data_IF_713513617142
#
_entry.id   IF_713513617142
#
_cell.length_a   1.000
_cell.length_b   1.000
_cell.length_c   1.000
_cell.angle_alpha   90.00
_cell.angle_beta   90.00
_cell.angle_gamma   90.00
#
_symmetry.space_group_name_H-M   'P 1'
#
loop_
_entity.id
_entity.type
_entity.pdbx_description
1 polymer ?
#
# COMPACT_ATOMS: atom_id res chain seq x y z
N UNK A 1 -13.76 -1.79 1.19
CA UNK A 1 -13.27 -1.18 -0.14
C UNK A 1 -12.12 -0.51 0.59
N UNK A 2 -11.20 -0.43 -0.28
CA UNK A 2 -10.07 0.10 -0.05
C UNK A 2 -10.06 2.12 -0.26
N UNK A 3 -10.14 2.76 0.37
CA UNK A 3 -9.66 4.19 0.26
C UNK A 3 -8.54 4.72 -0.41
N UNK A 4 -7.65 4.98 0.81
CA UNK A 4 -6.19 4.68 0.03
C UNK A 4 -4.99 4.17 0.73
N UNK A 5 -3.80 4.05 -0.11
CA UNK A 5 -2.81 3.27 0.51
C UNK A 5 -2.35 4.86 1.38
N UNK A 6 -2.16 4.46 2.71
CA UNK A 6 -1.06 5.44 3.99
C UNK A 6 0.19 5.22 3.72
N UNK A 7 0.80 4.16 4.03
CA UNK A 7 2.15 3.75 4.00
C UNK A 7 2.92 2.50 3.11
N UNK A 8 3.68 2.03 2.98
CA UNK A 8 4.33 0.84 2.69
C UNK A 8 5.64 0.38 3.92
N UNK A 9 5.63 -1.02 3.15
CA UNK A 9 7.21 -1.57 4.18
C UNK A 9 7.76 -2.10 3.74
N UNK A 10 8.95 -2.30 3.46
CA UNK A 10 9.99 -2.69 2.53
C UNK A 10 11.02 -3.76 3.80
N UNK A 11 11.41 -5.01 2.97
CA UNK A 11 12.46 -5.76 3.07
C UNK A 11 13.66 -5.83 2.26
N UNK A 12 14.49 -5.40 2.52
CA UNK A 12 16.23 -5.59 1.70
C UNK A 12 16.04 -4.61 0.17
N UNK A 13 15.01 -3.51 -0.01
CA UNK A 13 14.50 -2.49 -0.75
C UNK A 13 13.95 -3.33 -1.57
N UNK A 14 12.89 -4.24 -0.98
CA UNK A 14 11.58 -5.09 -1.97
C UNK A 14 10.52 -4.49 -1.24
N UNK A 15 9.77 -3.92 -1.40
CA UNK A 15 7.81 -4.32 -1.14
C UNK A 15 6.97 -4.78 -0.49
N UNK A 16 7.04 -5.46 0.86
CA UNK A 16 6.41 -6.35 1.31
C UNK A 16 5.32 -6.49 1.96
N UNK A 17 4.33 -4.94 1.81
CA UNK A 17 3.06 -4.73 2.14
C UNK A 17 2.56 -3.04 2.11
N UNK A 18 1.51 -3.38 1.96
CA UNK A 18 0.81 -2.09 2.24
C UNK A 18 -0.03 -1.50 3.62
N UNK A 19 0.27 -0.53 4.00
CA UNK A 19 -0.95 -0.03 5.12
C UNK A 19 -2.08 0.48 4.61
N UNK A 20 -3.41 0.25 4.89
CA UNK A 20 -4.61 0.31 3.89
C UNK A 20 -5.51 1.22 4.82
N UNK A 21 -5.93 2.54 4.14
CA UNK A 21 -7.29 2.78 4.92
C UNK A 21 -8.49 2.71 4.17
N UNK A 22 -9.56 2.14 5.30
CA UNK A 22 -11.04 1.54 4.78
C UNK A 22 -12.14 2.75 4.84
N UNK A 23 -12.43 2.63 3.45
CA UNK A 23 -13.83 3.75 3.51
C UNK A 23 -14.97 3.44 4.16
N UNK A 24 -14.81 4.74 5.14
CA UNK A 24 -15.82 4.68 6.05
C UNK A 24 -15.76 4.26 7.34
N UNK A 25 -13.98 3.58 7.94
CA UNK A 25 -13.33 3.47 9.09
C UNK A 25 -12.63 4.24 9.43
N UNK A 26 -12.21 5.10 10.79
CA UNK A 26 -11.06 6.20 10.83
C UNK A 26 -9.93 5.20 11.51
N UNK A 27 -9.02 5.85 11.21
CA UNK A 27 -7.77 5.22 11.45
C UNK A 27 -6.96 4.41 12.20
N UNK A 28 -7.91 4.02 13.34
CA UNK A 28 -7.52 2.97 14.20
C UNK A 28 -7.64 1.43 13.56
N UNK A 29 -9.00 1.60 12.36
CA UNK A 29 -8.41 0.30 11.43
C UNK A 29 -7.58 0.43 10.94
N UNK A 30 -6.92 1.02 10.29
CA UNK A 30 -5.80 0.95 9.10
C UNK A 30 -4.83 -0.34 9.20
N UNK A 31 -4.83 -1.37 8.67
CA UNK A 31 -4.60 -2.43 8.64
C UNK A 31 -3.55 -3.13 7.05
N UNK A 32 -2.55 -3.44 7.84
CA UNK A 32 -1.26 -4.32 6.49
C UNK A 32 -2.04 -5.14 5.64
N UNK A 33 -1.86 -4.92 4.57
CA UNK A 33 -2.16 -6.14 3.50
C UNK A 33 -1.40 -6.19 2.50
N UNK A 34 -0.53 -7.58 2.61
CA UNK A 34 0.43 -7.96 1.83
C UNK A 34 0.33 -7.52 0.17
N UNK A 35 1.89 -7.15 -0.31
CA UNK A 35 1.45 -6.24 -1.59
C UNK A 35 1.24 -7.16 -2.78
N UNK A 36 1.06 -8.69 -3.07
CA UNK A 36 0.49 -9.37 -4.00
C UNK A 36 -0.92 -9.42 -4.12
N UNK A 37 -1.63 -9.17 -2.38
CA UNK A 37 -2.85 -9.36 -2.45
C UNK A 37 -3.65 -8.36 -2.82
N UNK A 38 -2.98 -6.73 -2.66
CA UNK A 38 -3.14 -5.63 -2.89
C UNK A 38 -3.48 -5.40 -4.28
N UNK A 39 -1.90 -5.85 -5.21
CA UNK A 39 -1.82 -5.67 -6.20
C UNK A 39 -3.06 -6.12 -7.19
N UNK A 40 -3.27 -7.45 -6.96
CA UNK A 40 -4.22 -8.79 -7.34
C UNK A 40 -5.66 -7.71 -7.32
N UNK A 41 -5.82 -6.92 -6.63
CA UNK A 41 -6.83 -6.32 -6.24
C UNK A 41 -6.95 -4.65 -6.77
N UNK A 42 -6.21 -4.13 -7.01
CA UNK A 42 -6.02 -2.46 -6.99
C UNK A 42 -4.69 -2.40 -7.41
N UNK A 43 -4.52 -2.71 -8.68
CA UNK A 43 -3.36 -2.60 -9.43
C UNK A 43 -2.94 -1.16 -9.74
N UNK A 44 -4.14 -0.33 -10.34
CA UNK A 44 -3.98 0.95 -10.76
C UNK A 44 -3.83 1.85 -9.47
N UNK A 45 -4.05 1.09 -8.11
CA UNK A 45 -3.85 2.40 -6.89
C UNK A 45 -2.47 1.77 -6.57
N UNK A 46 -1.93 0.63 -6.56
CA UNK A 46 -0.47 0.40 -6.20
C UNK A 46 0.60 1.37 -6.79
N UNK A 47 -0.22 1.31 -8.03
CA UNK A 47 0.82 2.01 -9.28
C UNK A 47 1.25 3.37 -8.91
N UNK A 48 0.27 4.26 -9.04
CA UNK A 48 0.12 5.21 -8.93
C UNK A 48 0.75 5.64 -7.38
N UNK A 49 0.81 4.63 -6.15
CA UNK A 49 1.03 5.54 -5.15
C UNK A 49 2.99 4.94 -5.31
N UNK A 50 2.96 3.90 -5.73
CA UNK A 50 4.16 3.11 -6.11
C UNK A 50 5.06 4.37 -6.87
N UNK A 51 4.67 5.22 -7.86
CA UNK A 51 4.90 5.93 -9.09
C UNK A 51 5.01 7.42 -8.11
N UNK A 52 4.60 7.77 -7.18
CA UNK A 52 4.62 9.03 -6.13
C UNK A 52 5.51 8.54 -5.05
N UNK A 53 5.68 7.32 -4.28
CA UNK A 53 6.39 7.13 -3.55
C UNK A 53 7.89 5.78 -3.96
N UNK A 54 8.63 6.18 -4.93
CA UNK A 54 9.79 5.41 -5.50
C UNK A 54 10.86 5.34 -4.47
N UNK A 55 10.85 3.55 -4.20
CA UNK A 55 11.80 3.35 -3.92
C UNK A 55 13.08 3.70 -3.91
N UNK A 56 14.40 4.33 -3.47
CA UNK A 56 15.25 5.19 -3.44
C UNK A 56 16.31 3.83 -4.20
N UNK A 57 16.67 4.63 -5.40
CA UNK A 57 17.96 3.62 -5.89
C UNK A 57 19.02 3.19 -5.03
N UNK A 58 19.35 1.76 -4.66
CA UNK A 58 20.72 1.91 -4.41
C UNK A 58 21.77 1.42 -5.00
#
# INVERSE_FOLDING_TARGET
MVEIIVTHREVNGVRTGYLVRWRGYPPVWDSWVPGAQLIANFLGLVDRYDEANPLPLR
#
